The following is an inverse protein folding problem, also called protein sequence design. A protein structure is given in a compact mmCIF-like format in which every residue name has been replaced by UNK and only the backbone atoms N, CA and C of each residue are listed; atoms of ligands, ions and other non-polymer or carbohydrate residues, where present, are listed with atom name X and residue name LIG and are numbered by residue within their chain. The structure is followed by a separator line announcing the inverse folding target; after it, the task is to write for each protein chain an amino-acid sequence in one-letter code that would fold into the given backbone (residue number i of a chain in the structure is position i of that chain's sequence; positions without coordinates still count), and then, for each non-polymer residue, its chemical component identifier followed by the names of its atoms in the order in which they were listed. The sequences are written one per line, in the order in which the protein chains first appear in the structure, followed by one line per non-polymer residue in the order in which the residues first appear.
data_IF_420504246903
#
_entry.id   IF_420504246903
#
_cell.length_a   1.000
_cell.length_b   1.000
_cell.length_c   1.000
_cell.angle_alpha   90.00
_cell.angle_beta   90.00
_cell.angle_gamma   90.00
#
_symmetry.space_group_name_H-M   'P 1'
#
loop_
_entity.id
_entity.type
_entity.pdbx_description
1 polymer ?
#
# COMPACT_ATOMS: atom_id res chain seq x y z
N UNK A 1 19.29 11.79 -1.49
CA UNK A 1 18.34 11.21 -0.73
C UNK A 1 17.47 11.74 -0.46
N UNK A 2 15.87 10.88 -0.87
CA UNK A 2 14.92 11.55 -0.68
C UNK A 2 13.71 11.12 0.36
N UNK A 3 12.69 11.66 0.86
CA UNK A 3 12.17 11.54 2.22
C UNK A 3 10.51 12.03 1.61
N UNK A 4 9.89 10.58 2.00
CA UNK A 4 8.58 10.81 1.74
C UNK A 4 7.66 10.03 1.80
N UNK A 5 5.93 9.98 1.52
CA UNK A 5 5.15 9.37 1.59
C UNK A 5 5.74 7.50 0.48
N UNK A 6 4.81 6.88 -0.12
CA UNK A 6 5.44 6.19 -0.51
C UNK A 6 5.01 6.21 -2.32
N UNK A 7 3.97 7.46 -1.99
CA UNK A 7 3.79 8.06 -3.61
C UNK A 7 4.73 8.35 -3.98
N UNK A 8 5.17 9.59 -2.59
CA UNK A 8 7.08 10.28 -3.43
C UNK A 8 7.71 9.44 -3.60
N UNK A 9 7.82 8.13 -3.52
CA UNK A 9 9.01 7.23 -3.63
C UNK A 9 8.43 6.99 -4.52
N UNK A 10 7.19 6.67 -5.15
CA UNK A 10 7.23 6.02 -6.61
C UNK A 10 7.34 7.34 -7.63
N UNK A 11 6.91 8.47 -7.29
CA UNK A 11 7.27 9.37 -8.59
C UNK A 11 8.42 9.88 -8.56
N UNK A 12 9.79 9.47 -7.63
CA UNK A 12 10.70 9.91 -7.67
C UNK A 12 11.73 8.90 -8.69
N UNK A 13 11.27 7.35 -7.96
CA UNK A 13 12.08 6.70 -8.45
C UNK A 13 11.85 6.50 -10.22
N UNK A 14 10.59 7.15 -10.42
CA UNK A 14 9.88 6.47 -11.75
C UNK A 14 10.11 7.61 -12.57
N UNK A 15 10.61 8.82 -12.28
CA UNK A 15 10.61 9.85 -13.10
C UNK A 15 12.30 9.65 -12.72
N UNK A 16 13.31 9.02 -12.18
CA UNK A 16 14.49 9.32 -12.28
C UNK A 16 15.37 8.74 -13.50
N UNK A 17 16.60 8.99 -13.79
CA UNK A 17 16.69 8.74 -15.09
C UNK A 17 17.25 6.91 -15.25
N UNK A 18 17.08 6.28 -16.04
CA UNK A 18 17.99 4.74 -16.85
C UNK A 18 19.36 4.81 -16.05
N UNK A 19 19.78 3.58 -15.47
CA UNK A 19 20.71 3.31 -15.37
C UNK A 19 21.23 3.98 -13.78
N UNK A 20 20.10 4.78 -12.83
CA UNK A 20 20.36 4.93 -11.64
C UNK A 20 20.00 3.94 -10.15
N UNK A 21 20.61 4.22 -9.67
CA UNK A 21 20.16 2.79 -8.16
C UNK A 21 19.93 3.74 -6.92
N UNK A 22 18.63 2.74 -6.27
CA UNK A 22 17.92 3.17 -5.11
C UNK A 22 18.13 1.79 -4.79
N UNK A 23 18.08 2.69 -3.12
CA UNK A 23 17.59 1.84 -1.83
C UNK A 23 16.75 2.42 -1.09
N UNK A 24 15.80 1.65 -1.15
CA UNK A 24 14.36 2.07 -0.17
C UNK A 24 14.02 1.64 0.52
N UNK A 25 13.65 2.37 1.69
CA UNK A 25 13.60 1.65 3.41
C UNK A 25 11.79 1.87 3.48
N UNK A 26 11.08 0.96 3.15
CA UNK A 26 9.58 1.40 3.34
C UNK A 26 9.34 -0.47 3.00
N UNK A 27 7.94 -0.81 2.75
CA UNK A 27 7.20 -1.96 2.70
C UNK A 27 7.89 -2.63 1.37
N UNK A 28 8.61 -4.29 1.60
CA UNK A 28 9.02 -4.91 0.77
C UNK A 28 8.22 -4.90 -0.58
N UNK A 29 6.90 -5.34 -0.41
CA UNK A 29 6.35 -5.47 -1.49
C UNK A 29 6.29 -4.39 -2.33
N UNK A 30 6.65 -2.72 -2.19
CA UNK A 30 6.21 -2.09 -2.42
C UNK A 30 7.90 -2.11 -3.46
N UNK A 31 8.69 -2.03 -2.77
CA UNK A 31 10.04 -1.83 -3.53
C UNK A 31 10.15 -2.95 -4.41
N UNK A 32 9.74 -4.17 -4.47
CA UNK A 32 9.78 -5.45 -5.05
C UNK A 32 8.91 -4.83 -6.68
N UNK A 33 7.64 -4.25 -6.24
CA UNK A 33 6.85 -3.90 -7.72
C UNK A 33 7.07 -3.00 -8.10
N UNK A 34 8.28 -2.19 -7.40
CA UNK A 34 8.57 -0.71 -8.18
C UNK A 34 10.22 -1.27 -8.87
N UNK A 35 10.82 -2.41 -8.52
CA UNK A 35 11.79 -2.56 -9.43
C UNK A 35 11.24 -3.79 -10.36
N UNK A 36 9.93 -4.15 -10.28
CA UNK A 36 9.49 -5.01 -11.70
C UNK A 36 9.23 -4.03 -12.61
N UNK A 37 8.87 -2.88 -12.13
CA UNK A 37 8.19 -1.60 -13.01
C UNK A 37 8.87 -1.07 -13.65
N UNK A 38 10.31 -0.81 -12.91
CA UNK A 38 11.27 0.15 -13.88
C UNK A 38 12.45 -0.55 -13.65
N UNK A 39 12.35 -1.74 -15.22
CA UNK A 39 13.76 -2.89 -15.03
C UNK A 39 14.69 -2.08 -15.66
N UNK A 40 15.02 -0.86 -16.57
CA UNK A 40 15.63 0.18 -16.65
C UNK A 40 16.72 0.46 -15.26
N UNK A 41 15.98 0.69 -13.89
CA UNK A 41 16.71 1.19 -13.00
C UNK A 41 16.73 -0.06 -12.10
N UNK A 42 18.11 0.49 -10.94
CA UNK A 42 18.68 -0.94 -10.10
C UNK A 42 18.00 -0.37 -8.94
N UNK A 43 17.19 -1.40 -8.12
CA UNK A 43 15.95 -0.51 -6.85
C UNK A 43 16.42 -1.81 -6.00
N UNK A 44 16.83 -1.54 -4.61
CA UNK A 44 17.18 -2.60 -3.50
C UNK A 44 16.53 -2.25 -2.00
N UNK A 45 16.20 -3.23 -1.60
CA UNK A 45 15.47 -3.08 -0.43
C UNK A 45 16.61 -2.61 0.85
N UNK A 46 16.48 -1.80 1.35
CA UNK A 46 17.41 -0.77 2.36
C UNK A 46 17.60 -1.85 3.59
N UNK A 47 17.18 -2.60 4.05
CA UNK A 47 17.18 -3.59 5.11
C UNK A 47 17.70 -4.97 4.55
N UNK A 48 18.98 -5.36 5.72
CA UNK A 48 19.01 -6.75 5.42
C UNK A 48 17.97 -8.01 5.65
N UNK A 49 17.48 -8.10 6.59
CA UNK A 49 16.34 -8.44 7.36
C UNK A 49 15.08 -8.13 6.65
N UNK A 50 14.52 -9.33 6.13
CA UNK A 50 13.15 -8.97 5.25
C UNK A 50 11.70 -8.80 6.33
N UNK A 51 11.70 -7.71 6.18
CA UNK A 51 10.64 -7.16 7.62
C UNK A 51 9.30 -7.15 6.45
N UNK A 52 8.21 -7.92 6.60
CA UNK A 52 6.88 -8.19 6.18
C UNK A 52 6.29 -7.44 7.18
N UNK A 53 5.21 -6.53 6.50
CA UNK A 53 4.07 -6.19 7.03
C UNK A 53 2.86 -7.01 7.28
N UNK A 54 3.08 -7.81 8.37
CA UNK A 54 2.02 -9.43 9.32
C UNK A 54 1.10 -9.11 8.61
N UNK A 55 0.19 -7.98 9.04
CA UNK A 55 -1.00 -7.69 8.57
C UNK A 55 -1.54 -7.39 7.32
N UNK A 56 -0.77 -6.76 6.24
CA UNK A 56 -1.09 -6.92 4.82
C UNK A 56 -0.75 -8.05 4.12
N UNK A 57 -0.06 -8.89 4.47
CA UNK A 57 0.03 -10.16 4.45
C UNK A 57 -1.04 -11.43 4.62
N UNK A 58 -2.32 -10.83 5.23
CA UNK A 58 -3.02 -11.50 5.72
C UNK A 58 -4.04 -11.20 4.50
N UNK A 59 -4.03 -10.68 2.98
CA UNK A 59 -4.91 -10.34 2.46
C UNK A 59 -3.80 -11.21 1.16
N UNK A 60 -5.13 -12.86 1.22
CA UNK A 60 -4.22 -13.28 -0.23
C UNK A 60 -5.37 -13.59 -1.24
N UNK A 61 -5.40 -14.46 -2.23
CA UNK A 61 -5.92 -14.93 -3.38
C UNK A 61 -7.25 -15.64 -3.09
N UNK A 62 -6.84 -16.76 -1.91
CA UNK A 62 -8.12 -17.63 -1.32
C UNK A 62 -9.39 -16.76 -0.59
N UNK A 63 -8.63 -15.74 0.19
CA UNK A 63 -9.79 -14.97 0.79
C UNK A 63 -10.29 -14.00 0.08
N UNK A 64 -10.06 -13.37 -0.67
CA UNK A 64 -10.14 -12.57 -1.80
C UNK A 64 -11.73 -13.52 -2.85
N UNK A 65 -11.31 -14.61 -2.96
CA UNK A 65 -12.05 -15.87 -4.06
C UNK A 65 -13.37 -15.44 -3.06
N UNK A 66 -13.65 -15.86 -1.83
CA UNK A 66 -14.41 -15.90 -0.56
C UNK A 66 -15.32 -15.18 -0.75
N UNK A 67 -14.55 -14.11 -0.41
CA UNK A 67 -15.30 -12.77 -0.14
C UNK A 67 -16.19 -12.30 -1.46
N UNK A 68 -15.69 -12.62 -2.93
CA UNK A 68 -16.23 -12.28 -3.61
C UNK A 68 -17.62 -13.05 -3.81
N UNK A 69 -17.27 -14.71 -4.02
CA UNK A 69 -18.01 -15.64 -3.87
C UNK A 69 -19.14 -15.43 -2.85
N UNK A 70 -19.11 -15.31 -2.01
CA UNK A 70 -19.98 -14.89 -0.81
C UNK A 70 -20.76 -13.57 -1.35
N UNK A 71 -20.47 -12.72 -1.70
CA UNK A 71 -20.99 -11.55 -2.08
C UNK A 71 -22.16 -11.69 -3.43
N UNK A 72 -21.69 -12.65 -4.32
CA UNK A 72 -22.35 -13.22 -5.54
C UNK A 72 -23.86 -14.33 -4.75
N UNK A 73 -23.35 -14.80 -4.13
CA UNK A 73 -24.41 -15.54 -3.67
C UNK A 73 -25.18 -14.77 -2.17
N UNK A 74 -25.47 -13.40 -2.24
CA UNK A 74 -26.02 -12.76 -1.75
C UNK A 74 -25.84 -12.80 -0.24
N UNK A 75 -24.54 -12.78 -0.03
CA UNK A 75 -24.29 -12.98 1.77
C UNK A 75 -22.98 -12.21 2.10
N UNK A 76 -22.80 -11.49 3.19
CA UNK A 76 -21.99 -10.20 2.92
C UNK A 76 -21.52 -10.43 4.39
N UNK A 77 -20.05 -10.73 3.96
CA UNK A 77 -19.00 -11.51 4.86
C UNK A 77 -18.21 -10.30 5.20
N UNK A 78 -17.51 -10.22 6.94
CA UNK A 78 -16.51 -9.24 7.42
C UNK A 78 -17.12 -7.50 7.22
N UNK A 79 -18.74 -7.13 7.09
CA UNK A 79 -18.76 -5.69 6.64
C UNK A 79 -18.46 -4.97 7.49
N UNK A 80 -17.36 -3.90 7.42
CA UNK A 80 -17.08 -3.10 8.37
C UNK A 80 -17.89 -1.95 8.08
N UNK A 81 -18.78 -1.97 9.74
CA UNK A 81 -19.27 -1.18 10.66
C UNK A 81 -18.56 -0.34 11.52
N UNK A 82 -18.74 0.87 11.79
CA UNK A 82 -18.67 1.90 12.68
C UNK A 82 -19.63 2.85 13.55
N UNK A 83 -19.77 2.92 14.20
CA UNK A 83 -20.60 3.55 15.10
C UNK A 83 -21.13 4.48 14.52
N UNK A 84 -22.06 5.22 14.66
CA UNK A 84 -22.56 6.71 14.24
C UNK A 84 -21.93 7.76 14.68
N UNK A 85 -21.89 8.14 15.81
CA UNK A 85 -20.68 8.64 16.52
C UNK A 85 -19.26 8.63 16.00
N UNK A 86 -18.58 7.82 15.95
CA UNK A 86 -16.72 7.36 15.69
C UNK A 86 -17.29 7.65 14.28
N UNK A 87 -18.45 7.49 13.13
CA UNK A 87 -18.24 7.84 11.73
C UNK A 87 -18.09 9.43 11.88
N UNK A 88 -18.99 9.80 12.46
CA UNK A 88 -18.73 11.48 12.62
C UNK A 88 -17.83 12.02 12.93
N UNK A 89 -17.40 11.89 13.92
CA UNK A 89 -15.97 12.44 14.28
C UNK A 89 -14.71 12.38 13.27
N UNK A 90 -15.08 10.86 12.85
CA UNK A 90 -13.83 10.84 12.09
C UNK A 90 -13.62 11.48 10.81
N UNK A 91 -14.82 11.51 9.95
CA UNK A 91 -15.03 12.18 9.11
C UNK A 91 -14.99 13.67 9.40
N UNK A 92 -15.30 14.50 10.33
CA UNK A 92 -14.97 15.61 10.33
C UNK A 92 -13.46 15.76 10.41
N UNK A 93 -12.68 14.93 11.38
CA UNK A 93 -10.80 15.22 10.94
C UNK A 93 -10.67 14.83 9.93
N UNK A 94 -11.12 13.72 8.45
CA UNK A 94 -11.02 13.94 7.23
C UNK A 94 -11.57 14.78 6.76
N UNK A 95 -12.33 15.52 6.79
CA UNK A 95 -12.47 16.73 5.76
C UNK A 95 -12.14 17.41 6.04
N UNK A 96 -11.45 17.95 7.46
CA UNK A 96 -10.51 18.94 7.74
C UNK A 96 -9.36 19.02 7.32
N UNK A 97 -8.19 17.32 7.18
CA UNK A 97 -7.39 16.94 6.75
C UNK A 97 -7.21 17.69 5.13
N UNK A 98 -8.53 17.33 4.58
CA UNK A 98 -8.44 17.17 2.71
C UNK A 98 -8.89 18.89 2.47
N UNK A 99 -8.97 19.66 3.32
CA UNK A 99 -9.29 20.86 2.63
C UNK A 99 -8.45 22.07 2.80
N UNK A 100 -7.22 21.35 3.52
CA UNK A 100 -6.42 22.27 3.54
C UNK A 100 -4.85 21.50 2.30
#
# INVERSE_FOLDING_TARGET
DVVGSTERIIQTVSNSPAGSKWAIGTELNLVSRLAKNNPDKEIFFLDKAVCYCSTMNRIDLPHLVWAMESLVAEHVVNRIQVSDQVAHFSKLALERMLAL
#
